data_IF_627660362896
#
_entry.id   IF_627660362896
#
_cell.length_a   1.000
_cell.length_b   1.000
_cell.length_c   1.000
_cell.angle_alpha   90.00
_cell.angle_beta   90.00
_cell.angle_gamma   90.00
#
_symmetry.space_group_name_H-M   'P 1'
#
loop_
_entity.id
_entity.type
_entity.pdbx_description
1 polymer ?
#
# COMPACT_ATOMS: atom_id res chain seq x y z
N UNK A 1 -2.81 19.62 -2.11
CA UNK A 1 -3.80 19.28 -0.77
C UNK A 1 -3.84 17.49 -0.95
N UNK A 2 -3.27 16.96 -0.95
CA UNK A 2 -3.36 15.28 -0.56
C UNK A 2 -4.92 14.89 0.18
N UNK A 3 -5.84 13.95 -0.17
CA UNK A 3 -7.00 13.74 0.67
C UNK A 3 -7.42 12.25 0.18
N UNK A 4 -8.01 11.64 1.04
CA UNK A 4 -8.23 9.99 0.93
C UNK A 4 -9.73 9.87 1.10
N UNK A 5 -9.98 8.87 0.37
CA UNK A 5 -11.67 8.08 0.64
C UNK A 5 -11.72 6.49 0.11
N UNK A 6 -12.48 5.93 0.66
CA UNK A 6 -12.69 4.24 0.01
C UNK A 6 -13.29 4.28 -1.10
N UNK A 7 -13.19 3.45 -1.96
CA UNK A 7 -13.11 3.03 -3.22
C UNK A 7 -14.43 2.36 -3.53
N UNK A 8 -15.72 2.49 -3.60
CA UNK A 8 -16.72 2.11 -3.66
C UNK A 8 -16.58 0.63 -4.23
N UNK A 9 -17.41 -0.37 -3.07
CA UNK A 9 -16.61 -1.81 -3.21
C UNK A 9 -15.94 -2.17 -2.16
N UNK A 10 -15.18 -1.55 -1.79
CA UNK A 10 -14.22 -1.98 -0.56
C UNK A 10 -14.55 -1.64 0.38
N UNK A 11 -14.57 -2.73 1.49
CA UNK A 11 -15.95 -2.87 2.66
C UNK A 11 -14.56 -3.69 3.78
N UNK A 12 -14.69 -3.07 5.16
CA UNK A 12 -13.93 -4.09 5.87
C UNK A 12 -14.80 -5.30 6.49
N UNK A 13 -14.43 -5.78 6.46
CA UNK A 13 -14.94 -7.10 7.78
C UNK A 13 -13.92 -8.17 8.37
N UNK A 14 -14.48 -9.16 8.81
CA UNK A 14 -13.22 -9.92 9.50
C UNK A 14 -13.58 -11.79 9.53
N UNK A 15 -12.45 -12.01 9.61
CA UNK A 15 -12.64 -13.81 9.82
C UNK A 15 -11.51 -14.01 10.64
N UNK A 16 -11.68 -14.84 11.55
CA UNK A 16 -11.13 -15.47 12.40
C UNK A 16 -10.34 -13.85 13.22
N UNK A 17 -11.44 -13.54 13.72
CA UNK A 17 -10.38 -11.61 14.46
C UNK A 17 -9.58 -11.01 13.89
N UNK A 18 -9.45 -11.40 12.46
CA UNK A 18 -8.46 -10.71 11.29
C UNK A 18 -9.25 -9.76 10.35
N UNK A 19 -8.97 -8.23 10.10
CA UNK A 19 -9.44 -7.75 9.39
C UNK A 19 -9.35 -8.05 7.67
N UNK A 20 -10.38 -7.82 7.01
CA UNK A 20 -10.24 -8.15 5.53
C UNK A 20 -10.87 -7.24 4.65
N UNK A 21 -10.23 -6.57 3.88
CA UNK A 21 -10.51 -5.73 2.95
C UNK A 21 -11.32 -5.74 1.52
N UNK A 22 -12.25 -6.22 1.42
CA UNK A 22 -12.53 -6.47 0.02
C UNK A 22 -11.97 -5.56 -1.30
N UNK A 23 -11.58 -6.39 -2.49
CA UNK A 23 -11.41 -5.67 -3.64
C UNK A 23 -12.50 -5.42 -4.34
N UNK A 24 -12.14 -4.27 -4.96
CA UNK A 24 -13.46 -3.99 -6.48
C UNK A 24 -13.65 -5.50 -7.21
N UNK A 25 -12.46 -6.74 -7.25
CA UNK A 25 -12.40 -7.38 -8.28
C UNK A 25 -13.17 -8.52 -8.19
N UNK A 26 -13.56 -8.72 -6.25
CA UNK A 26 -14.38 -9.87 -5.71
C UNK A 26 -13.15 -10.85 -5.03
N UNK A 27 -12.10 -9.98 -4.54
CA UNK A 27 -10.92 -10.43 -3.52
C UNK A 27 -11.14 -9.71 -2.19
N UNK A 28 -10.18 -10.70 -1.62
CA UNK A 28 -10.61 -10.16 0.42
C UNK A 28 -8.65 -9.90 0.14
N UNK A 29 -8.62 -8.72 1.15
CA UNK A 29 -6.52 -8.59 1.40
C UNK A 29 -6.95 -8.95 2.89
N UNK A 30 -5.86 -9.46 3.92
CA UNK A 30 -5.95 -9.19 4.69
C UNK A 30 -5.09 -8.71 5.30
N UNK A 31 -5.61 -7.67 6.27
CA UNK A 31 -4.56 -6.90 7.29
C UNK A 31 -4.58 -6.79 8.40
N UNK A 32 -3.25 -5.90 9.06
CA UNK A 32 -3.36 -5.71 10.76
C UNK A 32 -4.15 -5.17 11.10
N UNK A 33 -4.82 -4.70 12.43
CA UNK A 33 -5.73 -4.19 13.40
C UNK A 33 -5.35 -2.52 13.00
N UNK A 34 -4.08 -2.42 13.32
CA UNK A 34 -3.34 -1.25 13.11
C UNK A 34 -3.90 -0.23 11.58
N UNK A 35 -3.26 -1.32 10.30
CA UNK A 35 -3.81 -1.00 8.82
C UNK A 35 -5.20 -0.44 8.84
N UNK A 36 -5.90 -1.15 9.36
CA UNK A 36 -7.69 -1.47 9.73
C UNK A 36 -7.79 -0.01 10.11
N UNK A 37 -7.60 0.58 11.41
CA UNK A 37 -7.78 1.45 11.84
C UNK A 37 -7.44 2.70 11.22
N UNK A 38 -6.12 3.00 10.65
CA UNK A 38 -5.52 3.62 10.23
C UNK A 38 -6.47 4.06 8.90
N UNK A 39 -7.06 2.86 7.82
CA UNK A 39 -7.40 3.14 6.63
C UNK A 39 -9.23 3.12 6.99
N UNK A 40 -9.94 3.47 8.03
CA UNK A 40 -11.19 3.93 8.56
C UNK A 40 -11.09 5.53 8.98
N UNK A 41 -9.87 5.77 9.44
CA UNK A 41 -9.42 7.14 10.07
C UNK A 41 -9.08 8.16 8.44
N UNK A 42 -8.98 7.10 7.74
CA UNK A 42 -8.36 8.11 6.36
C UNK A 42 -9.24 8.65 5.42
N UNK A 43 -10.52 7.91 6.05
CA UNK A 43 -11.78 8.71 4.89
C UNK A 43 -12.35 9.63 5.21
N UNK A 44 -12.20 10.69 4.08
CA UNK A 44 -12.50 11.72 4.08
C UNK A 44 -11.42 12.50 4.55
N UNK A 45 -10.21 12.42 4.98
CA UNK A 45 -9.48 13.11 5.89
C UNK A 45 -8.26 13.83 4.75
N UNK A 46 -7.55 14.75 5.19
CA UNK A 46 -6.54 15.01 4.19
C UNK A 46 -5.12 14.32 4.81
N UNK A 47 -4.02 14.40 4.23
CA UNK A 47 -2.50 13.70 4.52
C UNK A 47 -2.15 14.49 6.33
N UNK A 48 -2.08 15.27 5.84
CA UNK A 48 -2.22 16.75 7.16
C UNK A 48 -2.57 16.73 8.26
N UNK A 49 -4.11 16.19 8.53
CA UNK A 49 -4.96 16.03 9.64
C UNK A 49 -4.53 14.44 10.15
N UNK A 50 -4.14 13.40 9.21
CA UNK A 50 -4.23 12.22 9.47
C UNK A 50 -2.52 12.11 10.46
N UNK A 51 -1.68 12.45 9.65
CA UNK A 51 -0.19 12.68 10.55
C UNK A 51 -0.56 13.58 11.78
N UNK A 52 -1.32 14.73 12.23
CA UNK A 52 -1.37 15.02 13.47
C UNK A 52 -2.35 14.28 14.07
N UNK A 53 -3.15 13.60 13.75
CA UNK A 53 -4.21 13.30 15.06
C UNK A 53 -4.09 11.70 14.94
N UNK A 54 -3.50 10.95 13.82
CA UNK A 54 -3.67 9.42 14.16
C UNK A 54 -2.73 8.69 14.93
N UNK A 55 -3.14 8.27 15.89
CA UNK A 55 -2.66 7.38 17.12
C UNK A 55 -2.75 5.95 16.98
N UNK A 56 -1.91 5.11 17.36
CA UNK A 56 -1.93 3.56 17.76
C UNK A 56 -2.04 3.09 19.17
N UNK A 57 -2.56 2.96 19.41
CA UNK A 57 -3.07 2.64 21.11
C UNK A 57 -2.18 3.24 21.86
N UNK A 58 -2.58 4.40 21.78
CA UNK A 58 -1.76 6.01 22.62
C UNK A 58 -0.47 5.87 22.34
N UNK A 59 0.00 5.80 21.23
CA UNK A 59 1.25 5.88 20.76
C UNK A 59 1.41 6.97 20.01
N UNK A 60 2.28 8.01 19.80
CA UNK A 60 2.31 8.68 18.35
C UNK A 60 3.01 7.40 17.21
N UNK A 61 2.55 7.39 16.42
CA UNK A 61 2.79 6.37 14.98
C UNK A 61 3.79 7.46 14.49
N UNK A 62 4.86 6.76 13.97
CA UNK A 62 6.21 8.16 13.28
C UNK A 62 5.46 8.19 11.92
N UNK A 63 5.44 9.46 11.25
CA UNK A 63 5.02 10.16 10.58
C UNK A 63 5.39 9.09 8.97
N UNK A 64 6.80 8.68 9.03
CA UNK A 64 6.95 7.91 7.60
C UNK A 64 6.18 6.55 7.46
N UNK A 65 6.07 5.53 8.90
CA UNK A 65 5.16 4.57 8.14
C UNK A 65 4.07 4.68 8.17
N UNK A 66 2.84 5.94 8.46
CA UNK A 66 2.16 6.17 8.34
C UNK A 66 1.72 6.81 6.93
N UNK A 67 2.76 7.40 6.29
CA UNK A 67 2.99 7.94 4.60
C UNK A 67 3.31 6.15 4.00
N UNK A 68 3.78 5.13 4.47
CA UNK A 68 3.76 3.77 4.00
C UNK A 68 2.58 3.70 4.47
N UNK A 69 2.16 3.53 5.04
CA UNK A 69 0.37 2.49 5.33
C UNK A 69 -0.44 2.82 4.05
N UNK A 70 -0.54 4.38 3.91
CA UNK A 70 -1.21 5.57 3.32
C UNK A 70 -0.65 4.71 1.74
N UNK A 71 0.62 4.83 1.78
CA UNK A 71 0.53 4.35 0.23
C UNK A 71 0.35 3.42 -0.23
N UNK A 72 0.78 1.79 0.21
CA UNK A 72 0.28 0.75 0.39
C UNK A 72 -1.29 0.13 -0.26
N UNK A 73 -1.82 0.87 0.83
CA UNK A 73 -3.17 0.85 1.19
C UNK A 73 -4.29 1.91 -0.47
N UNK A 74 -3.31 2.64 -1.12
CA UNK A 74 -3.56 3.41 -2.41
C UNK A 74 -3.42 2.98 -3.22
N UNK A 75 -1.70 2.16 -3.85
CA UNK A 75 -1.56 1.37 -4.93
C UNK A 75 -2.51 -0.22 -4.74
N UNK A 76 -2.80 -0.43 -3.63
CA UNK A 76 -3.75 -1.87 -3.92
C UNK A 76 -5.25 -1.59 -3.64
N UNK A 77 -5.20 0.07 -4.51
CA UNK A 77 -6.41 0.16 -4.90
C UNK A 77 -7.87 0.08 -3.38
N UNK A 78 -7.75 -0.32 -2.53
CA UNK A 78 -7.90 -0.22 -1.08
C UNK A 78 -8.44 1.23 -0.51
N UNK A 79 -7.46 2.28 -0.71
CA UNK A 79 -7.62 3.50 -0.39
C UNK A 79 -7.73 4.28 -1.73
N UNK A 80 -8.48 5.30 -2.14
CA UNK A 80 -8.27 6.75 -3.30
C UNK A 80 -7.28 7.59 -2.61
N UNK A 81 -6.69 8.20 -3.27
CA UNK A 81 -5.67 9.09 -2.98
C UNK A 81 -5.90 10.08 -4.01
N UNK A 82 -6.52 11.17 -3.38
CA UNK A 82 -6.55 12.42 -4.57
C UNK A 82 -6.27 13.68 -4.20
N UNK A 83 -5.61 14.09 -5.14
CA UNK A 83 -4.50 15.22 -4.77
C UNK A 83 -2.96 15.19 -5.20
N UNK A 84 -2.60 15.95 -5.86
CA UNK A 84 -1.03 15.64 -6.40
C UNK A 84 -1.53 14.16 -7.42
N UNK A 85 -0.51 14.53 -8.63
CA UNK A 85 -0.42 13.85 -9.61
C UNK A 85 0.39 13.01 -9.05
N UNK A 86 0.19 11.67 -9.03
CA UNK A 86 0.66 10.68 -8.80
C UNK A 86 1.98 10.90 -9.53
N UNK A 87 3.03 10.84 -9.12
CA UNK A 87 4.90 10.74 -9.87
C UNK A 87 3.78 9.37 -10.53
N UNK A 88 3.46 9.09 -12.33
CA UNK A 88 3.37 8.02 -13.09
C UNK A 88 4.41 6.85 -12.67
N UNK A 89 4.01 5.90 -11.85
CA UNK A 89 5.17 4.58 -11.90
C UNK A 89 4.95 4.71 -13.43
N UNK A 90 6.24 4.73 -14.19
CA UNK A 90 6.33 4.57 -15.37
C UNK A 90 6.33 3.23 -15.35
N UNK A 91 4.98 3.14 -16.32
CA UNK A 91 4.73 1.59 -16.41
C UNK A 91 5.61 1.52 -17.25
N UNK A 92 6.57 -0.07 -17.08
CA UNK A 92 7.22 -0.41 -17.83
C UNK A 92 7.30 0.05 -19.10
N UNK A 93 7.80 0.54 -20.00
CA UNK A 93 7.70 0.38 -21.86
C UNK A 93 6.98 -0.92 -21.61
N UNK A 94 6.24 -0.60 -23.07
CA UNK A 94 6.11 -1.82 -23.72
C UNK A 94 6.39 -2.85 -24.08
N UNK A 95 6.43 -3.66 -23.03
CA UNK A 95 7.85 -4.70 -23.02
C UNK A 95 8.32 -5.21 -24.22
N UNK A 96 9.76 -5.60 -24.43
CA UNK A 96 9.83 -6.19 -25.99
C UNK A 96 10.21 -7.75 -24.97
N UNK A 97 9.35 -8.11 -24.69
CA UNK A 97 9.83 -9.52 -23.81
C UNK A 97 9.20 -10.28 -23.53
N UNK A 98 9.33 -11.56 -23.04
CA UNK A 98 8.14 -12.38 -21.79
C UNK A 98 8.30 -11.69 -20.52
N UNK A 99 7.23 -12.23 -19.51
CA UNK A 99 7.17 -11.55 -18.27
C UNK A 99 7.55 -12.65 -17.55
N UNK A 100 9.26 -11.74 -16.86
CA UNK A 100 9.92 -11.93 -15.57
C UNK A 100 8.89 -12.17 -14.72
N UNK A 101 8.78 -12.67 -14.19
CA UNK A 101 8.33 -13.05 -12.49
C UNK A 101 9.29 -13.43 -11.52
N UNK A 102 9.78 -12.00 -10.32
CA UNK A 102 10.39 -12.66 -9.41
C UNK A 102 10.18 -12.73 -8.07
N UNK A 103 10.18 -14.00 -7.29
CA UNK A 103 9.82 -14.42 -6.45
C UNK A 103 10.91 -14.38 -5.05
N UNK A 104 10.39 -13.40 -4.12
CA UNK A 104 11.47 -12.81 -3.00
C UNK A 104 10.62 -13.69 -1.40
N UNK A 105 11.41 -14.65 -1.58
CA UNK A 105 10.98 -15.48 -0.45
C UNK A 105 11.74 -14.76 0.89
N UNK A 106 11.17 -14.48 1.92
CA UNK A 106 11.37 -13.52 2.60
C UNK A 106 10.99 -13.89 4.19
N UNK A 107 12.21 -14.27 5.39
CA UNK A 107 11.89 -14.73 6.41
C UNK A 107 12.67 -13.94 7.42
N UNK A 108 12.70 -13.25 8.38
CA UNK A 108 13.29 -12.05 9.30
C UNK A 108 14.48 -11.30 8.42
N UNK A 109 14.23 -11.06 6.94
CA UNK A 109 14.81 -10.67 5.92
C UNK A 109 15.13 -9.26 5.68
N UNK A 110 14.49 -7.89 6.73
CA UNK A 110 14.20 -7.12 6.47
C UNK A 110 15.42 -5.72 6.21
N UNK A 111 16.69 -6.28 6.80
CA UNK A 111 17.91 -6.00 6.36
C UNK A 111 18.08 -6.03 5.04
N UNK A 112 17.98 -7.28 4.31
CA UNK A 112 18.32 -7.87 2.97
C UNK A 112 17.37 -7.15 2.33
N UNK A 113 16.35 -7.27 2.37
CA UNK A 113 14.82 -6.37 1.64
C UNK A 113 15.10 -4.88 1.21
N UNK A 114 15.93 -4.24 2.17
CA UNK A 114 16.10 -2.78 2.10
C UNK A 114 17.41 -2.66 1.07
N UNK A 115 17.92 -3.43 0.44
CA UNK A 115 18.86 -3.20 -0.57
C UNK A 115 18.00 -4.21 -2.02
N UNK A 116 17.57 -5.29 -1.61
CA UNK A 116 16.87 -6.02 -2.81
C UNK A 116 16.15 -5.07 -3.57
N UNK A 117 14.69 -4.71 -3.14
CA UNK A 117 13.71 -4.06 -3.44
C UNK A 117 14.44 -3.23 -4.13
N UNK A 118 15.02 -1.93 -3.68
CA UNK A 118 15.53 -1.23 -5.21
C UNK A 118 16.42 -1.67 -5.74
N UNK A 119 17.20 -2.57 -5.78
CA UNK A 119 18.50 -3.41 -6.65
C UNK A 119 17.18 -4.22 -7.84
N UNK A 120 15.89 -4.26 -7.82
CA UNK A 120 14.91 -5.31 -8.54
C UNK A 120 14.41 -4.02 -9.33
N UNK A 121 14.15 -3.00 -8.72
CA UNK A 121 13.38 -1.95 -8.93
C UNK A 121 14.37 -0.94 -10.26
N UNK A 122 15.65 -1.16 -10.53
CA UNK A 122 16.90 -0.67 -11.13
C UNK A 122 17.16 -1.31 -11.90
N UNK A 123 16.45 -2.83 -12.36
CA UNK A 123 16.83 -3.34 -13.47
C UNK A 123 16.49 -2.46 -15.39
N UNK A 124 17.26 -3.37 -15.99
CA UNK A 124 16.87 -2.49 -17.35
C UNK A 124 15.84 -3.25 -18.31
N UNK A 125 15.81 -4.60 -17.55
CA UNK A 125 14.64 -5.79 -18.24
C UNK A 125 13.61 -5.04 -18.19
N UNK A 126 12.84 -4.59 -19.17
CA UNK A 126 10.94 -4.76 -19.05
C UNK A 126 10.23 -5.72 -19.96
N UNK A 127 9.43 -6.89 -19.62
CA UNK A 127 8.23 -6.68 -18.58
C UNK A 127 9.23 -7.24 -16.80
N UNK A 128 9.40 -6.53 -15.87
CA UNK A 128 9.67 -7.52 -14.55
C UNK A 128 8.67 -7.23 -13.58
N UNK A 129 7.81 -8.40 -12.93
CA UNK A 129 6.97 -8.40 -11.62
C UNK A 129 7.76 -8.96 -10.46
N UNK A 130 7.80 -8.32 -9.59
CA UNK A 130 8.05 -9.00 -8.55
C UNK A 130 6.68 -9.35 -7.46
N UNK A 131 7.31 -10.78 -6.92
CA UNK A 131 6.13 -10.97 -5.60
C UNK A 131 7.03 -11.61 -4.38
#
# INVERSE_FOLDING_TARGET
MITYSIPPGVRLSYSDNRPLLSTPEGGKVAIDPTLAALWEFAQDRSLEEILAEFKTDGQVSDPDTIRAGLACLAQAGLLRRSGEAAKAYRRPDEATGPLVSVVVVSYNSREWLEECLPSLSDQTYSPLEIV
#
